data_IF_526427344677
#
_entry.id   IF_526427344677
#
_cell.length_a   1.000
_cell.length_b   1.000
_cell.length_c   1.000
_cell.angle_alpha   90.00
_cell.angle_beta   90.00
_cell.angle_gamma   90.00
#
_symmetry.space_group_name_H-M   'P 1'
#
loop_
_entity.id
_entity.type
_entity.pdbx_description
1 polymer ?
#
# COMPACT_ATOMS: atom_id res chain seq x y z
N UNK A 1 -18.12 22.88 -32.66
CA UNK A 1 -16.83 21.94 -33.03
C UNK A 1 -16.72 20.77 -32.76
N UNK A 2 -17.15 19.66 -33.70
CA UNK A 2 -16.49 18.34 -33.56
C UNK A 2 -15.09 18.22 -34.11
N UNK A 3 -14.64 17.21 -33.61
CA UNK A 3 -12.77 17.00 -33.66
C UNK A 3 -12.61 16.43 -35.19
N UNK A 4 -13.91 15.90 -35.91
CA UNK A 4 -13.62 15.18 -37.08
C UNK A 4 -13.73 13.55 -37.00
N UNK A 5 -13.78 12.90 -35.51
CA UNK A 5 -13.77 11.60 -35.26
C UNK A 5 -14.82 11.77 -35.21
N UNK A 6 -15.39 10.31 -35.50
CA UNK A 6 -16.50 9.35 -35.43
C UNK A 6 -17.05 9.24 -34.07
N UNK A 7 -15.99 9.29 -32.83
CA UNK A 7 -16.58 8.97 -31.55
C UNK A 7 -17.30 10.43 -31.16
N UNK A 8 -16.99 11.46 -31.96
CA UNK A 8 -17.26 13.24 -31.56
C UNK A 8 -18.68 13.38 -32.09
N UNK A 9 -19.05 12.92 -33.55
CA UNK A 9 -20.30 12.79 -34.44
C UNK A 9 -20.94 11.79 -33.58
N UNK A 10 -20.82 10.49 -33.10
CA UNK A 10 -22.18 9.68 -32.11
C UNK A 10 -21.94 10.00 -31.01
N UNK A 11 -21.46 10.86 -30.24
CA UNK A 11 -21.13 11.20 -28.89
C UNK A 11 -20.92 10.04 -27.96
N UNK A 12 -20.20 9.08 -28.36
CA UNK A 12 -20.17 8.07 -27.86
C UNK A 12 -18.59 7.86 -27.74
N UNK A 13 -17.76 7.22 -26.99
CA UNK A 13 -16.04 6.54 -26.91
C UNK A 13 -16.42 5.49 -26.35
N UNK A 14 -15.62 4.10 -27.16
CA UNK A 14 -15.61 3.12 -26.26
C UNK A 14 -14.54 2.85 -25.35
N UNK A 15 -14.14 2.22 -24.61
CA UNK A 15 -12.84 1.94 -23.99
C UNK A 15 -12.33 0.50 -22.95
N UNK A 16 -12.34 -0.06 -24.15
CA UNK A 16 -12.00 -1.89 -24.29
C UNK A 16 -10.96 -1.89 -23.46
N UNK A 17 -10.09 -0.90 -23.13
CA UNK A 17 -8.80 -1.45 -22.06
C UNK A 17 -9.25 -1.71 -20.56
N UNK A 18 -10.37 -1.12 -20.35
CA UNK A 18 -10.48 0.01 -18.89
C UNK A 18 -11.84 -0.78 -18.12
N UNK A 19 -11.81 -1.52 -16.94
CA UNK A 19 -12.26 -2.28 -16.21
C UNK A 19 -13.38 -1.10 -15.76
N UNK A 20 -14.77 -1.17 -15.15
CA UNK A 20 -16.25 -0.55 -14.93
C UNK A 20 -15.76 0.23 -13.86
N UNK A 21 -15.20 -0.61 -13.09
CA UNK A 21 -14.70 -0.38 -11.62
C UNK A 21 -14.11 0.90 -11.68
N UNK A 22 -12.72 1.13 -12.35
CA UNK A 22 -11.46 1.27 -12.84
C UNK A 22 -12.42 2.81 -12.90
N UNK A 23 -12.82 2.74 -14.66
CA UNK A 23 -13.49 4.10 -15.06
C UNK A 23 -14.58 4.95 -13.90
N UNK A 24 -15.24 4.19 -13.52
CA UNK A 24 -15.74 4.46 -12.30
C UNK A 24 -15.14 5.55 -11.01
N UNK A 25 -14.08 4.98 -10.68
CA UNK A 25 -13.29 5.96 -9.88
C UNK A 25 -12.80 6.46 -10.54
N UNK A 26 -12.16 6.96 -11.75
CA UNK A 26 -11.51 8.09 -12.71
C UNK A 26 -13.03 9.17 -12.86
N UNK A 27 -14.04 9.07 -13.09
CA UNK A 27 -15.13 9.91 -12.77
C UNK A 27 -15.46 10.60 -11.56
N UNK A 28 -15.43 9.62 -10.50
CA UNK A 28 -15.81 10.43 -9.63
C UNK A 28 -14.59 11.33 -9.05
N UNK A 29 -13.30 11.25 -9.47
CA UNK A 29 -12.25 11.90 -9.33
C UNK A 29 -11.97 13.27 -10.17
N UNK A 30 -13.14 13.03 -11.40
CA UNK A 30 -12.97 13.75 -12.65
C UNK A 30 -14.12 15.42 -11.64
N UNK A 31 -14.93 14.90 -11.47
CA UNK A 31 -15.81 15.74 -10.98
C UNK A 31 -15.87 16.04 -9.37
N UNK A 32 -15.12 15.14 -8.44
CA UNK A 32 -15.03 15.52 -6.91
C UNK A 32 -13.95 15.60 -6.50
N UNK A 33 -12.55 15.72 -7.55
CA UNK A 33 -11.23 15.58 -7.14
C UNK A 33 -10.51 14.56 -6.71
N UNK A 34 -11.14 13.51 -5.99
CA UNK A 34 -11.12 12.85 -5.13
C UNK A 34 -12.19 10.95 -5.66
N UNK A 35 -11.27 9.91 -5.63
CA UNK A 35 -12.23 8.73 -5.67
C UNK A 35 -12.26 7.90 -4.31
N UNK A 36 -13.27 7.02 -4.59
CA UNK A 36 -13.75 5.96 -3.30
C UNK A 36 -12.84 4.64 -3.57
N UNK A 37 -12.32 4.57 -2.62
CA UNK A 37 -11.66 3.09 -2.23
C UNK A 37 -12.22 2.01 -2.19
N UNK A 38 -12.58 1.03 -2.75
CA UNK A 38 -13.14 -0.30 -2.58
C UNK A 38 -13.30 -1.01 -0.91
N UNK A 39 -14.10 -1.49 -0.35
CA UNK A 39 -13.69 -1.54 0.97
C UNK A 39 -12.62 -3.05 1.16
N UNK A 40 -11.94 -3.42 1.96
CA UNK A 40 -10.82 -4.77 1.73
C UNK A 40 -12.10 -5.97 1.90
N UNK A 41 -11.98 -7.28 1.92
CA UNK A 41 -12.65 -8.24 1.43
C UNK A 41 -12.29 -9.06 2.98
N UNK A 42 -13.39 -10.00 3.54
CA UNK A 42 -13.18 -10.38 5.11
C UNK A 42 -13.09 -11.91 3.90
N UNK A 43 -12.54 -12.44 4.39
CA UNK A 43 -12.21 -14.08 3.79
C UNK A 43 -12.46 -14.71 4.85
N UNK A 44 -13.89 -14.64 6.04
CA UNK A 44 -14.05 -15.89 6.53
C UNK A 44 -15.32 -16.23 5.26
N UNK A 45 -14.63 -17.77 5.15
CA UNK A 45 -15.83 -18.91 4.91
C UNK A 45 -16.47 -18.75 5.91
N UNK A 46 -18.05 -18.15 4.88
CA UNK A 46 -19.03 -18.44 5.25
C UNK A 46 -19.12 -19.98 6.05
N UNK A 47 -18.84 -20.51 6.97
CA UNK A 47 -19.02 -21.74 7.73
C UNK A 47 -20.49 -21.26 8.02
N UNK A 48 -21.73 -21.67 7.46
CA UNK A 48 -22.97 -21.37 8.06
C UNK A 48 -23.09 -22.32 9.75
N UNK A 49 -23.44 -21.63 10.54
CA UNK A 49 -23.77 -22.05 11.53
C UNK A 49 -24.24 -20.72 12.24
N UNK A 50 -25.79 -20.87 12.96
CA UNK A 50 -26.31 -20.44 13.58
C UNK A 50 -26.00 -19.87 15.24
N UNK A 51 -26.11 -19.49 15.95
CA UNK A 51 -26.17 -18.93 17.47
C UNK A 51 -25.04 -18.14 18.45
N UNK A 52 -25.75 -16.84 18.73
CA UNK A 52 -25.04 -16.16 19.79
C UNK A 52 -26.24 -15.57 20.37
N UNK A 53 -27.01 -16.37 21.68
CA UNK A 53 -27.30 -15.78 22.79
C UNK A 53 -26.53 -15.22 23.96
N UNK A 54 -27.09 -13.48 24.01
CA UNK A 54 -26.66 -13.67 25.62
C UNK A 54 -25.01 -13.16 26.00
N UNK A 55 -25.30 -11.60 26.38
CA UNK A 55 -24.91 -11.00 27.91
C UNK A 55 -24.01 -11.62 28.69
N UNK A 56 -23.31 -10.58 29.34
CA UNK A 56 -23.17 -9.63 30.27
C UNK A 56 -21.91 -9.69 31.46
N UNK A 57 -21.94 -8.02 32.40
CA UNK A 57 -21.36 -7.64 32.64
C UNK A 57 -20.46 -8.53 33.83
N UNK A 58 -19.02 -8.08 34.01
CA UNK A 58 -18.46 -8.63 35.38
C UNK A 58 -17.14 -7.97 35.59
N UNK A 59 -16.69 -6.86 36.23
CA UNK A 59 -16.05 -6.47 37.50
C UNK A 59 -14.48 -6.18 37.54
N UNK A 60 -14.08 -5.27 38.02
CA UNK A 60 -12.65 -4.87 38.49
C UNK A 60 -12.41 -5.49 39.88
N UNK A 61 -11.24 -5.76 39.97
CA UNK A 61 -10.30 -5.54 41.38
C UNK A 61 -8.80 -5.93 40.81
N UNK A 62 -7.88 -4.70 41.58
CA UNK A 62 -6.90 -4.87 42.31
C UNK A 62 -5.67 -5.97 42.33
N UNK A 63 -4.40 -5.63 42.01
CA UNK A 63 -3.19 -5.48 43.08
C UNK A 63 -2.82 -6.39 43.53
N UNK A 64 -1.62 -6.87 43.74
CA UNK A 64 -0.09 -7.24 44.54
C UNK A 64 1.10 -7.23 44.56
N UNK A 65 1.78 -6.38 44.97
CA UNK A 65 3.62 -6.23 45.00
C UNK A 65 4.02 -7.56 45.12
N UNK A 66 5.12 -7.43 44.57
CA UNK A 66 6.41 -8.31 45.21
C UNK A 66 7.74 -8.05 44.67
N UNK A 67 8.39 -7.53 45.66
CA UNK A 67 9.99 -7.31 45.54
C UNK A 67 11.18 -8.30 44.86
N UNK A 68 12.44 -7.58 44.54
CA UNK A 68 13.15 -8.46 44.19
C UNK A 68 14.40 -7.80 44.19
N UNK A 69 15.81 -8.37 44.96
CA UNK A 69 16.45 -7.39 45.26
C UNK A 69 17.41 -6.88 44.13
N UNK A 70 18.75 -5.67 45.12
CA UNK A 70 19.62 -5.40 44.15
C UNK A 70 20.36 -5.84 43.54
N UNK A 71 20.67 -5.53 41.83
CA UNK A 71 21.79 -5.78 40.67
C UNK A 71 22.49 -4.39 40.99
N UNK A 72 23.93 -4.89 41.05
CA UNK A 72 24.71 -3.80 40.49
C UNK A 72 25.12 -3.52 39.12
N UNK A 73 24.89 -1.88 38.61
CA UNK A 73 25.25 -1.38 37.59
C UNK A 73 25.84 -1.70 36.51
N UNK A 74 25.28 -2.46 35.94
CA UNK A 74 26.10 -2.64 34.20
C UNK A 74 26.10 -1.75 33.06
N UNK A 75 26.83 -1.34 32.48
CA UNK A 75 27.15 0.30 31.97
C UNK A 75 25.80 0.17 30.70
N UNK A 76 24.91 1.31 30.46
CA UNK A 76 24.06 1.63 30.03
C UNK A 76 25.02 1.40 28.61
N UNK A 77 24.55 0.41 27.19
CA UNK A 77 24.96 0.78 26.29
C UNK A 77 23.75 1.98 25.69
N UNK A 78 24.27 2.61 24.84
CA UNK A 78 23.46 3.95 24.49
C UNK A 78 22.45 3.56 23.35
N UNK A 79 21.63 3.88 23.34
CA UNK A 79 20.47 3.28 22.28
C UNK A 79 20.79 3.70 20.42
N UNK A 80 22.23 2.97 20.28
CA UNK A 80 22.20 3.22 18.80
C UNK A 80 21.22 2.72 18.04
N UNK A 81 19.97 3.96 17.49
CA UNK A 81 19.68 3.94 16.65
C UNK A 81 19.76 3.09 15.06
N UNK A 82 19.15 2.23 14.94
CA UNK A 82 19.78 0.81 14.09
C UNK A 82 19.42 2.17 12.61
N UNK A 83 20.48 1.83 11.18
CA UNK A 83 20.05 2.35 10.26
C UNK A 83 18.47 2.16 10.03
N UNK A 84 18.07 0.94 10.36
CA UNK A 84 16.82 0.44 9.85
C UNK A 84 15.46 1.23 10.54
N UNK A 85 15.58 1.73 11.85
CA UNK A 85 14.91 2.39 12.38
C UNK A 85 14.47 3.65 11.66
N UNK A 86 15.59 4.27 11.02
CA UNK A 86 15.62 5.68 10.74
C UNK A 86 14.86 5.85 9.04
N UNK A 87 15.57 4.09 8.43
CA UNK A 87 14.67 4.32 6.90
C UNK A 87 13.08 4.08 6.84
N UNK A 88 12.56 3.67 7.89
CA UNK A 88 11.34 2.93 8.49
C UNK A 88 10.70 4.63 8.90
N UNK A 89 10.88 5.22 9.61
CA UNK A 89 10.57 6.45 9.82
C UNK A 89 10.87 7.69 8.09
N UNK A 90 11.62 7.29 7.67
CA UNK A 90 11.83 8.03 6.27
C UNK A 90 10.81 7.93 5.25
N UNK A 91 11.08 6.45 5.34
CA UNK A 91 9.33 6.17 4.63
C UNK A 91 7.87 6.30 5.15
N UNK A 92 7.56 6.27 6.67
CA UNK A 92 6.41 6.81 6.92
C UNK A 92 6.17 8.36 6.60
N UNK A 93 7.39 9.17 6.77
CA UNK A 93 7.05 10.47 7.08
C UNK A 93 7.26 11.26 5.42
N UNK A 94 7.45 10.08 4.44
CA UNK A 94 6.94 10.27 3.19
C UNK A 94 5.89 10.96 2.01
N UNK A 95 6.25 12.05 2.05
CA UNK A 95 4.28 12.46 1.15
C UNK A 95 4.82 12.89 -0.37
N UNK A 96 3.74 12.58 -0.64
CA UNK A 96 3.83 12.27 -2.58
C UNK A 96 3.12 13.41 -3.13
N UNK A 97 2.50 14.07 -2.46
CA UNK A 97 1.61 15.33 -2.91
C UNK A 97 2.65 16.70 -3.24
N UNK A 98 3.23 17.13 -3.90
CA UNK A 98 4.68 18.19 -3.99
C UNK A 98 3.55 19.69 -4.34
N UNK A 99 2.52 19.82 -4.66
CA UNK A 99 1.68 21.08 -4.69
C UNK A 99 0.86 21.33 -3.49
N UNK A 100 0.72 22.84 -3.73
CA UNK A 100 0.35 23.32 -2.64
C UNK A 100 -1.16 23.82 -3.23
N UNK A 101 -1.52 23.42 -4.03
CA UNK A 101 -2.49 23.65 -4.29
C UNK A 101 -4.40 23.51 -3.47
N UNK A 102 -5.01 24.13 -3.36
CA UNK A 102 -6.33 24.06 -2.82
C UNK A 102 -7.02 22.50 -2.34
N UNK A 103 -6.92 22.06 -3.68
CA UNK A 103 -7.06 20.75 -4.20
C UNK A 103 -6.35 19.40 -3.94
N UNK A 104 -4.44 19.76 -3.92
CA UNK A 104 -4.12 18.94 -3.21
C UNK A 104 -4.40 18.94 -2.05
N UNK A 105 -4.62 20.07 -1.07
CA UNK A 105 -5.02 20.42 0.58
C UNK A 105 -5.94 19.66 0.79
N UNK A 106 -6.88 19.71 -0.11
CA UNK A 106 -8.05 18.53 0.34
C UNK A 106 -7.87 17.47 0.37
N UNK A 107 -7.41 17.05 -0.84
CA UNK A 107 -6.70 15.71 -1.08
C UNK A 107 -5.97 15.22 0.02
N UNK A 108 -4.85 15.89 0.94
CA UNK A 108 -4.20 15.82 1.60
C UNK A 108 -5.08 15.20 2.99
N UNK A 109 -5.93 15.14 3.38
CA UNK A 109 -7.18 14.86 4.12
C UNK A 109 -7.32 13.38 4.20
N UNK A 110 -7.12 12.65 3.27
CA UNK A 110 -7.18 11.34 3.27
C UNK A 110 -6.69 10.55 4.08
N UNK A 111 -7.63 9.80 5.16
CA UNK A 111 -7.49 8.84 5.95
C UNK A 111 -8.36 7.30 5.77
N UNK A 112 -6.97 6.11 5.52
CA UNK A 112 -7.41 5.00 4.88
C UNK A 112 -7.87 4.35 6.47
N UNK A 113 -8.70 3.43 6.10
CA UNK A 113 -8.79 2.49 7.07
C UNK A 113 -8.29 1.33 7.41
N UNK A 114 -7.43 1.11 8.78
CA UNK A 114 -6.40 0.16 8.61
C UNK A 114 -7.30 -1.08 8.86
N UNK A 115 -6.95 -2.37 8.77
CA UNK A 115 -6.87 -3.61 9.42
C UNK A 115 -7.14 -3.61 10.22
N UNK A 116 -8.65 -4.30 10.97
CA UNK A 116 -7.73 -4.55 12.87
C UNK A 116 -7.64 -5.97 13.04
N UNK A 117 -8.10 -6.92 12.04
CA UNK A 117 -8.01 -8.50 11.91
C UNK A 117 -6.95 -9.39 10.90
N UNK A 118 -6.76 -10.21 11.04
CA UNK A 118 -5.84 -10.80 10.12
C UNK A 118 -6.28 -11.54 8.80
N UNK A 119 -7.58 -12.01 8.74
CA UNK A 119 -8.45 -12.14 7.51
C UNK A 119 -8.94 -11.24 6.69
N UNK A 120 -8.54 -9.93 6.85
CA UNK A 120 -9.41 -8.69 6.50
C UNK A 120 -8.05 -8.81 5.23
N UNK A 121 -8.81 -9.44 3.56
CA UNK A 121 -8.19 -8.96 2.87
C UNK A 121 -7.62 -7.37 1.98
N UNK A 122 -6.74 -6.85 1.78
CA UNK A 122 -6.31 -5.84 1.17
C UNK A 122 -5.49 -5.52 -0.08
N UNK A 123 -5.93 -6.82 -0.52
CA UNK A 123 -5.51 -7.32 -2.09
C UNK A 123 -6.25 -5.64 -2.68
N UNK A 124 -7.55 -6.13 -2.99
CA UNK A 124 -8.51 -5.18 -3.36
C UNK A 124 -8.70 -3.93 -3.54
N UNK A 125 -7.95 -3.38 -2.04
CA UNK A 125 -7.64 -1.55 -1.96
C UNK A 125 -6.10 -1.93 -2.83
N UNK A 126 -5.79 -2.21 -2.27
CA UNK A 126 -4.27 -1.94 -2.52
C UNK A 126 -3.90 -2.13 -4.19
N UNK A 127 -4.86 -2.83 -4.74
CA UNK A 127 -4.94 -3.09 -6.71
C UNK A 127 -5.63 -1.84 -7.18
N UNK A 128 -7.16 -1.32 -6.14
CA UNK A 128 -7.48 -0.12 -7.22
C UNK A 128 -6.60 0.61 -7.28
N UNK A 129 -5.91 1.20 -5.74
CA UNK A 129 -4.68 2.29 -6.15
C UNK A 129 -3.53 2.27 -7.17
N UNK A 130 -3.66 0.61 -7.18
CA UNK A 130 -2.05 0.67 -8.11
C UNK A 130 -2.24 0.94 -9.66
N UNK A 131 -3.71 -0.05 -10.02
CA UNK A 131 -4.69 -0.02 -11.12
C UNK A 131 -5.07 1.92 -11.56
N UNK A 132 -5.54 2.32 -10.86
CA UNK A 132 -5.74 3.92 -11.14
C UNK A 132 -4.51 4.58 -11.35
N UNK A 133 -3.07 3.98 -10.65
CA UNK A 133 -1.72 4.76 -11.00
C UNK A 133 -1.75 4.61 -12.36
N UNK A 134 -2.16 3.43 -12.66
CA UNK A 134 -1.31 3.08 -13.86
C UNK A 134 -2.33 3.59 -14.97
N UNK A 135 -3.22 4.05 -15.01
CA UNK A 135 -4.96 4.39 -15.55
C UNK A 135 -3.89 6.45 -16.29
N UNK A 136 -3.99 6.71 -14.73
CA UNK A 136 -3.47 8.01 -14.73
C UNK A 136 -2.23 8.16 -15.32
N UNK A 137 -1.13 7.25 -15.16
CA UNK A 137 0.14 7.43 -16.13
C UNK A 137 -0.56 7.67 -17.39
N UNK A 138 -0.92 5.94 -18.06
CA UNK A 138 -1.50 6.18 -19.32
C UNK A 138 -1.82 7.46 -19.91
N UNK A 139 -3.14 7.80 -19.47
CA UNK A 139 -3.70 9.12 -19.67
C UNK A 139 -2.91 10.10 -19.46
N UNK A 140 -2.04 10.44 -18.93
CA UNK A 140 -0.99 11.97 -18.29
C UNK A 140 -1.90 12.42 -17.60
N UNK A 141 -2.51 11.89 -16.85
CA UNK A 141 -2.94 12.51 -15.77
C UNK A 141 -2.24 12.83 -14.05
N UNK A 142 -0.92 13.81 -14.66
CA UNK A 142 0.01 14.12 -13.44
C UNK A 142 -0.73 14.42 -11.58
N UNK A 143 -2.09 14.58 -11.47
CA UNK A 143 -2.54 15.02 -10.15
C UNK A 143 -2.84 13.93 -9.96
N UNK A 144 -3.90 13.29 -10.78
CA UNK A 144 -4.46 11.76 -10.17
C UNK A 144 -3.40 10.71 -9.76
N UNK A 145 -2.05 10.70 -10.73
CA UNK A 145 -0.80 9.69 -10.91
C UNK A 145 -0.34 10.09 -8.98
N UNK A 146 0.15 11.50 -9.16
CA UNK A 146 0.43 11.59 -7.55
C UNK A 146 -0.56 11.58 -6.49
N UNK A 147 -1.58 11.25 -6.32
CA UNK A 147 -3.10 11.46 -5.37
C UNK A 147 -2.93 9.57 -5.31
N UNK A 148 -2.94 8.79 -5.93
CA UNK A 148 -3.14 7.46 -6.35
C UNK A 148 -2.18 6.68 -5.85
N UNK A 149 -0.75 7.15 -6.00
CA UNK A 149 0.51 7.10 -4.99
C UNK A 149 0.43 7.22 -3.99
N UNK A 150 -0.25 8.62 -3.51
CA UNK A 150 -0.17 9.46 -1.72
C UNK A 150 -1.20 8.14 -1.26
N UNK A 151 -2.57 8.27 -1.84
CA UNK A 151 -3.27 7.05 -1.22
C UNK A 151 -2.82 5.92 -1.01
N UNK A 152 -1.74 5.66 -1.90
CA UNK A 152 -1.61 3.98 -1.75
C UNK A 152 0.06 3.87 -0.63
N UNK A 153 0.69 4.82 -0.53
CA UNK A 153 1.49 5.04 0.37
C UNK A 153 0.98 4.92 2.07
N UNK A 154 0.31 6.13 1.92
CA UNK A 154 -0.76 5.96 3.51
C UNK A 154 -1.44 4.49 3.70
N UNK A 155 -1.62 4.07 2.53
CA UNK A 155 -2.97 2.65 3.05
C UNK A 155 -1.78 2.01 3.44
N UNK A 156 -0.58 1.30 2.84
CA UNK A 156 0.11 0.50 3.05
C UNK A 156 0.87 0.80 4.77
N UNK A 157 1.36 2.78 4.74
CA UNK A 157 1.66 3.10 6.11
C UNK A 157 0.85 2.43 7.45
N UNK A 158 -0.60 2.42 7.65
CA UNK A 158 -1.49 2.06 7.87
C UNK A 158 -1.97 1.15 8.15
N UNK A 159 -1.30 -0.07 7.27
CA UNK A 159 -1.54 -1.31 7.69
C UNK A 159 -1.02 -2.62 7.99
N UNK A 160 -1.72 -3.06 8.75
CA UNK A 160 -0.78 -3.86 9.76
C UNK A 160 -0.70 -5.20 9.28
N UNK A 161 0.52 -5.54 9.11
CA UNK A 161 0.92 -6.40 8.52
C UNK A 161 1.27 -7.72 9.27
N UNK A 162 0.03 -8.48 9.03
CA UNK A 162 0.18 -10.09 9.40
C UNK A 162 0.62 -11.10 8.59
N UNK A 163 0.89 -11.88 9.14
CA UNK A 163 1.85 -13.40 9.09
C UNK A 163 1.01 -13.53 7.12
N UNK A 164 -0.35 -14.03 7.58
CA UNK A 164 -1.21 -14.49 6.57
C UNK A 164 -1.74 -13.26 5.37
N UNK A 165 -1.30 -12.41 5.60
CA UNK A 165 -1.29 -10.88 4.63
C UNK A 165 -0.18 -10.34 3.54
N UNK A 166 1.21 -11.32 4.34
CA UNK A 166 2.02 -11.21 2.85
C UNK A 166 1.99 -11.24 1.65
N UNK A 167 0.48 -12.02 1.39
CA UNK A 167 0.30 -12.67 0.04
C UNK A 167 -0.48 -11.39 -0.72
N UNK A 168 -1.04 -10.15 0.02
CA UNK A 168 -1.05 -9.14 -0.35
C UNK A 168 -0.64 -8.45 -0.77
N UNK A 169 0.94 -7.67 0.01
CA UNK A 169 1.80 -7.12 -0.52
C UNK A 169 2.42 -7.95 -1.90
N UNK A 170 2.59 -9.03 -1.83
CA UNK A 170 3.17 -9.76 -2.86
C UNK A 170 2.65 -9.97 -4.30
N UNK A 171 1.10 -9.72 -4.02
CA UNK A 171 0.05 -9.41 -5.09
C UNK A 171 0.35 -7.81 -5.92
N UNK A 172 -0.10 -7.03 -4.75
CA UNK A 172 0.93 -5.89 -5.25
C UNK A 172 2.07 -5.54 -6.34
N UNK A 173 3.24 -6.31 -5.43
CA UNK A 173 4.19 -6.12 -6.16
C UNK A 173 4.28 -7.01 -7.90
N UNK A 174 3.94 -8.09 -7.52
CA UNK A 174 3.27 -8.80 -8.77
C UNK A 174 2.76 -7.53 -9.89
N UNK A 175 1.70 -7.10 -9.40
CA UNK A 175 1.09 -6.54 -10.56
C UNK A 175 2.17 -5.28 -10.79
N UNK A 176 2.61 -4.63 -10.00
CA UNK A 176 3.51 -3.02 -9.88
C UNK A 176 4.63 -3.32 -11.01
N UNK A 177 4.83 -4.67 -11.05
CA UNK A 177 6.29 -4.87 -11.79
C UNK A 177 5.79 -6.10 -13.32
N UNK A 178 4.51 -6.66 -13.45
CA UNK A 178 4.06 -7.05 -14.59
C UNK A 178 3.43 -6.73 -15.34
N UNK A 179 3.14 -5.27 -14.79
CA UNK A 179 2.09 -4.34 -15.80
C UNK A 179 2.72 -4.46 -16.63
N UNK A 180 2.70 -4.28 -18.59
CA UNK A 180 3.63 -3.73 -19.06
C UNK A 180 3.35 -2.26 -19.40
N UNK A 181 2.26 -1.94 -19.14
CA UNK A 181 1.66 -0.40 -19.33
C UNK A 181 2.66 0.83 -18.12
N UNK A 182 3.33 0.44 -17.36
CA UNK A 182 4.42 1.06 -16.59
C UNK A 182 5.81 0.89 -17.19
N UNK A 183 6.46 1.64 -17.26
CA UNK A 183 7.60 2.08 -18.06
C UNK A 183 8.60 1.03 -17.20
N UNK A 184 9.14 -0.01 -17.87
CA UNK A 184 10.58 -0.60 -17.16
C UNK A 184 11.51 0.52 -16.79
N UNK A 185 12.28 0.06 -16.46
CA UNK A 185 13.89 0.91 -15.61
C UNK A 185 14.10 1.54 -16.70
N UNK A 186 13.95 3.03 -16.53
CA UNK A 186 14.34 4.26 -16.92
C UNK A 186 15.74 4.01 -17.61
N UNK A 187 16.16 4.50 -18.43
CA UNK A 187 17.86 4.06 -18.81
C UNK A 187 18.86 4.56 -17.97
N UNK A 188 18.48 5.81 -16.74
CA UNK A 188 19.26 6.17 -15.73
C UNK A 188 19.30 5.24 -14.65
N UNK A 189 18.59 4.14 -14.65
CA UNK A 189 18.42 3.66 -13.90
C UNK A 189 17.57 3.44 -12.65
N UNK A 190 16.66 4.73 -13.06
CA UNK A 190 15.28 5.57 -11.69
C UNK A 190 13.98 4.27 -12.15
N UNK A 191 13.83 4.28 -11.36
CA UNK A 191 12.48 3.21 -10.72
C UNK A 191 11.32 4.08 -11.26
N UNK A 192 10.01 3.63 -11.54
CA UNK A 192 8.63 4.71 -11.97
C UNK A 192 8.12 4.93 -9.96
N UNK A 193 8.20 5.58 -9.65
CA UNK A 193 7.40 5.77 -8.29
C UNK A 193 6.46 4.77 -7.09
N UNK A 194 5.60 3.86 -8.19
CA UNK A 194 5.12 3.14 -7.90
C UNK A 194 6.10 1.78 -7.49
N UNK A 195 7.08 1.23 -7.96
CA UNK A 195 8.01 0.33 -8.63
C UNK A 195 8.41 0.69 -6.87
N UNK A 196 8.95 1.94 -7.27
CA UNK A 196 9.69 1.95 -5.68
C UNK A 196 9.22 2.18 -4.67
N UNK A 197 7.73 2.99 -4.49
CA UNK A 197 6.98 2.61 -3.48
C UNK A 197 7.34 1.39 -2.81
N UNK A 198 6.26 0.11 -3.34
CA UNK A 198 6.19 -1.16 -3.31
C UNK A 198 7.95 -1.89 -2.71
N UNK A 199 8.90 -1.29 -3.39
CA UNK A 199 10.32 -2.27 -3.30
C UNK A 199 10.33 -1.75 -1.96
N UNK A 200 10.32 0.09 -1.39
CA UNK A 200 10.68 0.21 -0.12
C UNK A 200 9.62 -0.10 1.20
N UNK A 201 8.77 -0.68 1.10
CA UNK A 201 7.68 -0.78 1.88
C UNK A 201 8.31 -2.38 2.33
N UNK A 202 8.40 -3.13 1.01
CA UNK A 202 8.95 -4.60 1.09
C UNK A 202 10.19 -4.42 1.86
N UNK A 203 11.38 -3.52 1.82
CA UNK A 203 12.30 -3.36 2.58
C UNK A 203 12.38 -3.10 3.79
N UNK A 204 11.02 -2.12 4.35
CA UNK A 204 11.20 -1.72 5.75
C UNK A 204 10.71 -2.51 6.34
N UNK A 205 9.50 -3.99 5.88
CA UNK A 205 9.14 -4.72 6.76
C UNK A 205 9.12 -5.95 6.38
N UNK A 206 10.74 -6.28 5.97
CA UNK A 206 11.52 -7.58 5.52
C UNK A 206 11.77 -8.31 6.32
N UNK A 207 11.75 -8.34 7.92
CA UNK A 207 11.78 -9.04 8.84
C UNK A 207 10.64 -9.82 9.32
N UNK A 208 9.44 -9.22 8.43
CA UNK A 208 8.54 -9.71 8.76
C UNK A 208 8.24 -10.81 7.51
N UNK A 209 7.95 -10.13 6.30
CA UNK A 209 7.90 -10.16 4.78
C UNK A 209 9.01 -11.47 4.73
N UNK A 210 9.91 -11.47 4.81
CA UNK A 210 11.10 -12.29 4.46
C UNK A 210 10.76 -13.91 5.40
N UNK A 211 10.32 -14.05 6.08
CA UNK A 211 9.91 -15.33 6.83
C UNK A 211 8.81 -16.14 6.37
N UNK A 212 7.95 -15.45 5.39
CA UNK A 212 7.15 -16.63 4.67
C UNK A 212 7.38 -16.81 3.20
N UNK A 213 6.92 -18.33 3.13
CA UNK A 213 7.16 -19.30 1.39
C UNK A 213 6.59 -17.97 0.81
N UNK A 214 5.24 -17.38 0.57
CA UNK A 214 4.88 -17.20 -0.33
C UNK A 214 5.84 -15.90 -1.00
N UNK A 215 6.74 -15.50 -0.11
CA UNK A 215 7.68 -14.15 -0.59
C UNK A 215 8.52 -14.93 -0.76
N UNK A 216 9.07 -16.22 -0.40
CA UNK A 216 10.54 -17.11 -0.81
C UNK A 216 9.80 -17.01 -2.47
N UNK A 217 8.86 -17.78 -2.84
CA UNK A 217 8.64 -18.13 -4.00
C UNK A 217 8.70 -17.45 -5.30
N UNK A 218 8.24 -15.75 -4.87
CA UNK A 218 7.96 -14.86 -5.39
C UNK A 218 9.53 -14.29 -5.62
N UNK A 219 10.75 -14.21 -4.92
CA UNK A 219 12.18 -14.58 -5.30
C UNK A 219 12.69 -15.20 -6.32
N UNK A 220 11.73 -16.59 -6.13
CA UNK A 220 12.34 -17.58 -6.89
C UNK A 220 11.69 -17.30 -8.30
N UNK A 221 10.93 -16.68 -8.72
CA UNK A 221 10.40 -16.46 -9.97
C UNK A 221 11.63 -15.49 -10.54
N UNK A 222 12.05 -14.70 -9.91
CA UNK A 222 12.75 -13.80 -10.30
C UNK A 222 12.50 -12.26 -11.57
N UNK A 223 13.38 -11.94 -11.74
CA UNK A 223 12.67 -10.39 -13.02
C UNK A 223 13.12 -9.56 -11.92
N UNK A 224 12.20 -8.28 -12.37
CA UNK A 224 13.86 -6.61 -12.49
C UNK A 224 12.97 -6.60 -10.87
N UNK A 225 12.15 -7.36 -10.08
CA UNK A 225 11.55 -6.79 -8.51
C UNK A 225 13.02 -7.29 -7.91
N UNK A 226 13.70 -8.55 -7.94
CA UNK A 226 14.62 -8.51 -7.20
C UNK A 226 15.90 -8.24 -7.27
N UNK A 227 15.99 -7.38 -8.60
CA UNK A 227 16.98 -6.55 -8.56
C UNK A 227 16.86 -5.12 -7.86
N UNK A 228 15.68 -4.82 -7.82
CA UNK A 228 15.63 -3.70 -7.36
C UNK A 228 15.49 -3.86 -5.87
N UNK A 229 14.83 -4.83 -5.32
CA UNK A 229 14.88 -4.58 -3.80
C UNK A 229 16.26 -5.34 -3.36
N UNK A 230 17.13 -6.03 -3.95
CA UNK A 230 18.51 -6.18 -3.49
C UNK A 230 19.38 -4.59 -3.28
N UNK A 231 18.96 -3.70 -4.70
CA UNK A 231 19.78 -2.04 -4.54
C UNK A 231 19.15 -1.34 -3.52
N UNK A 232 17.74 -1.34 -3.09
CA UNK A 232 17.64 -0.77 -2.20
C UNK A 232 17.39 -1.12 -0.82
N UNK A 233 17.84 -2.56 -0.26
CA UNK A 233 17.77 -2.89 0.48
C UNK A 233 19.98 -2.73 0.76
N UNK A 234 20.21 -2.80 -0.21
CA UNK A 234 22.10 -2.15 0.15
C UNK A 234 22.26 -1.14 0.55
N UNK A 235 21.12 -0.19 0.15
CA UNK A 235 21.14 1.11 0.61
C UNK A 235 20.50 1.37 2.26
N UNK A 236 19.64 0.54 2.37
CA UNK A 236 18.87 -0.01 4.07
C UNK A 236 20.66 -0.66 5.07
N UNK A 237 21.21 -1.49 4.54
CA UNK A 237 22.00 -1.86 5.51
C UNK A 237 23.32 -0.79 5.41
N UNK A 238 23.54 -0.04 4.73
CA UNK A 238 24.68 1.26 4.88
C UNK A 238 24.40 1.91 6.45
#
# INVERSE_FOLDING_TARGET
MNNGMAESAMRCATLDDIEVSYFSRFCEYAYRGDYTVPPCEDNQEKGNDDSWEFSTAGKRKKESKKAVPDVPPEPQCEPQVSSRTMFRALFYSKNHLVDCSPIATILQSFEPKANVFPWQNFTPVFLAHARLYCFAHMRLIAPLKALTLNKLHKTLSNFKLYADRVGDIVKLARYAYLNQDLPSRSKDGTLDDLKKLVVEYVVCEIDVIGKHDVFVEYMEEGGEFVGDFWKVARDFVK
#
